data_IF_233475862263
#
_entry.id   IF_233475862263
#
_cell.length_a   1.000
_cell.length_b   1.000
_cell.length_c   1.000
_cell.angle_alpha   90.00
_cell.angle_beta   90.00
_cell.angle_gamma   90.00
#
_symmetry.space_group_name_H-M   'P 1'
#
loop_
_entity.id
_entity.type
_entity.pdbx_description
1 polymer ?
#
# COMPACT_ATOMS: atom_id res chain seq x y z
N UNK A 1 -15.77 3.56 15.65
CA UNK A 1 -16.34 3.68 13.96
C UNK A 1 -15.26 3.61 13.52
N UNK A 2 -14.67 2.55 12.79
CA UNK A 2 -13.71 2.42 11.97
C UNK A 2 -13.09 3.53 10.93
N UNK A 3 -11.93 3.56 10.75
CA UNK A 3 -10.99 4.78 9.95
C UNK A 3 -11.10 4.23 8.74
N UNK A 4 -10.91 5.18 7.72
CA UNK A 4 -10.76 4.43 6.23
C UNK A 4 -9.57 5.76 5.98
N UNK A 5 -9.03 5.24 4.94
CA UNK A 5 -7.80 6.21 4.02
C UNK A 5 -8.61 6.25 2.43
N UNK A 6 -8.38 6.87 1.60
CA UNK A 6 -8.84 7.36 0.20
C UNK A 6 -6.71 6.91 -0.19
N UNK A 7 -6.93 5.61 -1.18
CA UNK A 7 -5.92 5.50 -2.22
C UNK A 7 -6.26 6.37 -3.40
N UNK A 8 -5.41 7.13 -3.69
CA UNK A 8 -5.60 8.16 -4.71
C UNK A 8 -5.28 7.57 -5.89
N UNK A 9 -4.51 6.36 -6.18
CA UNK A 9 -3.81 5.91 -6.81
C UNK A 9 -5.11 5.11 -7.94
N UNK A 10 -5.99 5.45 -7.22
CA UNK A 10 -7.39 4.40 -7.55
C UNK A 10 -8.14 5.53 -7.73
N UNK A 11 -9.25 6.33 -6.49
CA UNK A 11 -10.00 7.40 -6.36
C UNK A 11 -9.99 8.40 -7.09
N UNK A 12 -10.80 9.08 -7.66
CA UNK A 12 -10.15 10.29 -7.97
C UNK A 12 -9.23 10.42 -9.36
N UNK A 13 -9.20 9.92 -10.01
CA UNK A 13 -7.82 9.53 -10.99
C UNK A 13 -8.10 10.73 -11.95
N UNK A 14 -9.40 11.33 -12.53
CA UNK A 14 -9.25 12.16 -13.36
C UNK A 14 -8.72 13.66 -12.46
N UNK A 15 -8.96 13.38 -11.18
CA UNK A 15 -8.14 14.70 -10.72
C UNK A 15 -6.89 15.17 -10.49
N UNK A 16 -6.17 16.27 -10.28
CA UNK A 16 -4.86 16.71 -10.63
C UNK A 16 -4.51 16.38 -8.49
N UNK A 17 -3.52 15.12 -7.88
CA UNK A 17 -3.32 14.69 -6.47
C UNK A 17 -3.73 16.22 -5.30
N UNK A 18 -3.10 17.38 -5.72
CA UNK A 18 -3.78 17.79 -4.45
C UNK A 18 -5.40 18.21 -4.45
N UNK A 19 -6.02 18.33 -5.55
CA UNK A 19 -7.59 18.40 -5.78
C UNK A 19 -8.34 16.67 -5.08
N UNK A 20 -7.88 15.68 -5.27
CA UNK A 20 -8.11 14.41 -4.81
C UNK A 20 -7.95 14.43 -3.57
N UNK A 21 -7.29 14.95 -2.74
CA UNK A 21 -7.01 15.04 -1.40
C UNK A 21 -8.28 15.91 -0.88
N UNK A 22 -8.47 16.88 -1.43
CA UNK A 22 -9.80 18.01 -0.91
C UNK A 22 -10.93 17.14 -1.03
N UNK A 23 -10.87 16.28 -2.32
CA UNK A 23 -12.09 15.58 -2.68
C UNK A 23 -12.49 14.04 -1.69
N UNK A 24 -11.30 13.78 -1.17
CA UNK A 24 -10.99 12.86 -0.19
C UNK A 24 -11.67 13.52 1.24
N UNK A 25 -11.08 14.43 1.43
CA UNK A 25 -11.92 14.91 2.76
C UNK A 25 -13.43 15.07 2.33
N UNK A 26 -13.91 16.10 1.77
CA UNK A 26 -15.31 16.23 1.55
C UNK A 26 -15.87 15.22 1.79
N UNK A 27 -15.48 13.66 0.99
CA UNK A 27 -16.23 12.67 1.07
C UNK A 27 -16.13 12.46 2.64
N UNK A 28 -15.74 12.20 3.71
CA UNK A 28 -15.38 12.24 4.81
C UNK A 28 -14.69 10.81 4.80
N UNK A 29 -13.36 10.85 4.33
CA UNK A 29 -12.27 9.89 4.88
C UNK A 29 -11.30 10.61 5.63
N UNK A 30 -10.92 9.61 6.45
CA UNK A 30 -9.69 10.26 7.93
C UNK A 30 -8.07 10.05 7.20
N UNK A 31 -8.02 9.70 6.10
CA UNK A 31 -6.76 9.89 5.72
C UNK A 31 -6.63 9.55 4.09
N UNK A 32 -5.34 9.85 3.15
CA UNK A 32 -5.29 9.85 1.89
C UNK A 32 -3.74 8.42 2.05
N UNK A 33 -3.60 7.80 0.70
CA UNK A 33 -2.61 7.53 0.28
C UNK A 33 -2.60 7.21 -0.69
N UNK A 34 -1.59 7.51 -1.27
CA UNK A 34 -1.23 7.91 -3.15
C UNK A 34 0.34 6.81 -3.65
N UNK A 35 -0.36 6.22 -4.89
CA UNK A 35 1.03 5.44 -5.46
C UNK A 35 2.23 6.06 -5.95
N UNK A 36 2.42 6.96 -6.52
CA UNK A 36 3.15 7.29 -7.63
C UNK A 36 3.71 9.21 -7.56
N UNK A 37 3.44 10.03 -6.49
CA UNK A 37 3.28 11.23 -6.06
C UNK A 37 4.50 12.23 -6.77
N UNK A 38 5.26 11.90 -7.74
CA UNK A 38 6.97 12.62 -7.64
C UNK A 38 6.58 13.31 -9.03
N UNK A 39 5.15 13.32 -9.93
CA UNK A 39 5.50 14.17 -11.04
C UNK A 39 4.78 15.55 -10.43
N UNK A 40 4.17 15.87 -9.58
CA UNK A 40 3.64 16.74 -8.87
C UNK A 40 4.48 17.56 -7.85
N UNK A 41 4.27 18.75 -7.64
CA UNK A 41 5.27 19.58 -6.89
C UNK A 41 4.63 19.38 -5.30
N UNK A 42 5.72 18.96 -4.16
CA UNK A 42 5.78 18.31 -3.40
C UNK A 42 5.11 19.38 -2.57
N UNK A 43 5.29 20.47 -2.92
CA UNK A 43 4.86 22.06 -1.82
C UNK A 43 3.50 21.87 -2.08
N UNK A 44 2.96 21.60 -3.27
CA UNK A 44 1.71 21.58 -3.50
C UNK A 44 0.92 20.51 -3.05
N UNK A 45 1.04 19.46 -2.95
CA UNK A 45 0.60 18.33 -2.05
C UNK A 45 0.53 18.36 -0.72
N UNK A 46 2.00 19.36 -0.45
CA UNK A 46 1.90 19.60 1.12
C UNK A 46 1.04 20.28 1.73
N UNK A 47 0.67 21.79 0.60
CA UNK A 47 -0.30 22.74 1.02
C UNK A 47 -1.73 22.07 1.60
N UNK A 48 -2.50 20.97 0.04
CA UNK A 48 -3.49 19.96 -0.01
C UNK A 48 -3.76 19.36 1.55
N UNK A 49 -2.55 18.78 1.70
CA UNK A 49 -2.49 17.63 3.13
C UNK A 49 -2.87 18.61 4.59
N UNK A 50 -2.04 19.44 4.24
CA UNK A 50 -2.27 20.89 5.39
C UNK A 50 -3.97 21.52 5.63
N UNK A 51 -4.47 21.38 4.50
CA UNK A 51 -5.97 22.62 4.16
C UNK A 51 -7.04 21.57 4.39
N UNK A 52 -7.22 20.08 4.14
CA UNK A 52 -7.87 19.36 4.23
C UNK A 52 -8.11 18.73 5.78
N UNK A 53 -6.36 19.25 6.34
CA UNK A 53 -6.56 17.82 7.45
C UNK A 53 -6.28 16.67 7.57
N UNK A 54 -5.49 16.48 6.48
CA UNK A 54 -5.76 14.95 6.10
C UNK A 54 -4.40 14.20 6.26
N UNK A 55 -3.84 13.09 7.11
CA UNK A 55 -2.36 12.60 6.70
C UNK A 55 -2.01 11.70 5.41
N UNK A 56 -1.39 11.94 4.96
CA UNK A 56 -0.86 10.96 3.79
C UNK A 56 -0.21 9.64 4.36
N UNK A 57 -0.82 8.62 4.86
CA UNK A 57 -0.64 7.65 5.31
C UNK A 57 0.51 6.98 4.58
N UNK A 58 0.94 6.59 3.78
CA UNK A 58 1.79 5.96 2.47
C UNK A 58 2.04 6.28 1.21
N UNK A 59 3.22 5.97 0.24
CA UNK A 59 3.14 6.23 -0.83
C UNK A 59 4.33 5.06 -1.49
N UNK A 60 4.53 5.07 -3.17
CA UNK A 60 4.65 3.74 -3.38
C UNK A 60 6.51 4.40 -3.99
N UNK A 61 7.34 3.22 -4.01
CA UNK A 61 8.74 3.95 -5.13
C UNK A 61 7.94 3.65 -6.65
N UNK A 62 8.64 3.77 -7.27
CA UNK A 62 8.43 4.03 -8.78
C UNK A 62 8.47 2.47 -9.30
N UNK A 63 7.70 2.81 -10.29
CA UNK A 63 7.83 1.00 -10.92
C UNK A 63 9.22 0.92 -12.05
N UNK A 64 9.63 1.74 -12.23
CA UNK A 64 10.96 1.97 -12.99
C UNK A 64 9.98 2.28 -14.97
N UNK A 65 10.43 1.75 -15.34
CA UNK A 65 9.94 1.54 -17.34
C UNK A 65 8.90 0.63 -17.21
N UNK A 66 7.71 1.24 -17.21
CA UNK A 66 6.15 0.60 -17.26
C UNK A 66 6.40 -0.17 -18.76
N UNK A 67 6.58 0.73 -19.83
CA UNK A 67 6.50 0.43 -21.34
C UNK A 67 7.58 -0.57 -21.40
N UNK A 68 8.25 -1.16 -20.66
CA UNK A 68 9.19 -2.02 -21.00
C UNK A 68 8.78 -3.89 -19.81
N UNK A 69 7.79 -3.24 -19.40
CA UNK A 69 6.96 -4.41 -18.32
C UNK A 69 7.41 -3.91 -16.83
N UNK A 70 8.34 -3.28 -16.49
CA UNK A 70 8.59 -3.21 -15.40
C UNK A 70 7.47 -2.77 -14.51
N UNK A 71 7.35 -3.55 -12.75
CA UNK A 71 6.69 -3.19 -11.54
C UNK A 71 7.05 -3.58 -10.05
N UNK A 72 8.26 -2.36 -10.45
CA UNK A 72 8.81 -2.40 -9.47
C UNK A 72 10.30 -2.85 -9.76
N UNK A 73 11.04 -2.47 -9.13
CA UNK A 73 12.90 -3.10 -9.04
C UNK A 73 13.90 -3.36 -8.13
N UNK A 74 12.88 -3.57 -7.16
CA UNK A 74 13.84 -3.81 -5.78
C UNK A 74 14.34 -5.11 -5.71
N UNK A 75 13.71 -6.39 -6.56
CA UNK A 75 14.19 -7.44 -6.56
C UNK A 75 14.50 -7.84 -7.71
N UNK A 76 15.19 -7.09 -9.29
CA UNK A 76 15.49 -7.40 -9.85
C UNK A 76 16.59 -7.22 -9.76
N UNK A 77 17.76 -8.25 -10.40
CA UNK A 77 18.99 -7.87 -10.51
C UNK A 77 19.45 -7.39 -11.35
N UNK A 78 20.63 -6.83 -10.95
CA UNK A 78 21.39 -5.64 -12.04
C UNK A 78 21.08 -4.42 -12.28
N UNK A 79 20.25 -3.96 -11.48
CA UNK A 79 19.31 -2.86 -11.37
C UNK A 79 19.04 -2.30 -10.16
N UNK A 80 19.83 -2.59 -9.02
CA UNK A 80 20.18 -2.32 -7.57
C UNK A 80 20.20 -0.80 -7.60
N UNK A 81 21.54 -0.10 -8.25
CA UNK A 81 21.57 1.37 -8.49
C UNK A 81 20.17 1.85 -8.52
N UNK A 82 19.20 1.67 -9.62
CA UNK A 82 18.02 2.04 -9.82
C UNK A 82 16.75 2.08 -8.68
N UNK A 83 17.21 0.98 -8.09
CA UNK A 83 16.14 0.53 -6.88
C UNK A 83 16.40 1.47 -5.80
N UNK A 84 17.80 1.84 -5.21
CA UNK A 84 17.71 2.36 -4.21
C UNK A 84 18.08 3.60 -4.57
N UNK A 85 18.19 4.34 -5.80
CA UNK A 85 17.62 5.53 -5.91
C UNK A 85 16.26 6.21 -6.16
N UNK A 86 15.57 4.97 -6.68
CA UNK A 86 13.73 4.96 -6.16
C UNK A 86 13.80 5.19 -4.67
N UNK A 87 14.34 3.91 -3.71
CA UNK A 87 14.20 4.69 -2.32
C UNK A 87 14.23 5.48 -2.05
N UNK A 88 15.35 6.35 -2.39
CA UNK A 88 15.77 7.39 -1.57
C UNK A 88 15.24 8.55 -2.15
N UNK A 89 14.72 8.49 -3.52
CA UNK A 89 13.41 9.27 -3.97
C UNK A 89 12.16 9.49 -3.34
N UNK A 90 11.47 7.92 -2.65
CA UNK A 90 10.34 7.87 -1.42
C UNK A 90 10.82 8.16 -0.34
N UNK A 91 11.94 8.25 -0.03
CA UNK A 91 12.10 8.62 1.34
C UNK A 91 12.51 10.27 1.18
N UNK A 92 12.82 10.88 0.88
CA UNK A 92 12.88 12.35 0.34
C UNK A 92 11.17 12.60 0.53
N UNK A 93 10.78 12.12 -0.40
CA UNK A 93 9.06 12.43 -0.36
C UNK A 93 8.03 12.15 0.65
N UNK A 94 8.38 11.11 1.04
CA UNK A 94 7.62 10.65 2.68
C UNK A 94 8.32 11.40 4.08
N UNK A 95 9.22 11.85 3.79
CA UNK A 95 9.78 12.74 5.00
C UNK A 95 9.62 14.22 4.70
N UNK A 96 8.85 14.64 3.86
CA UNK A 96 8.81 16.29 3.76
C UNK A 96 7.54 16.41 3.91
N UNK A 97 6.63 14.86 3.39
CA UNK A 97 5.08 14.94 3.56
C UNK A 97 4.43 14.06 5.21
N UNK A 98 5.48 13.60 5.54
CA UNK A 98 5.57 13.46 6.91
C UNK A 98 4.50 12.05 7.14
N UNK A 99 4.60 11.05 5.74
CA UNK A 99 3.95 9.49 5.16
C UNK A 99 4.59 8.91 6.43
N UNK A 100 4.17 8.21 7.01
CA UNK A 100 4.72 7.02 7.67
C UNK A 100 5.05 5.69 6.87
N UNK A 101 4.82 5.95 6.11
CA UNK A 101 4.65 4.17 5.39
C UNK A 101 5.94 4.62 4.03
N UNK A 102 6.50 3.36 3.65
CA UNK A 102 6.97 3.88 2.15
C UNK A 102 6.43 1.65 1.66
N UNK A 103 5.64 1.81 0.70
CA UNK A 103 5.73 0.74 -0.37
C UNK A 103 6.94 0.47 -1.29
N UNK A 104 7.78 -0.68 -0.77
CA UNK A 104 9.40 -0.77 -1.59
C UNK A 104 8.29 -2.10 -2.44
N UNK A 105 8.36 -1.37 -3.61
CA UNK A 105 7.73 -2.32 -5.01
C UNK A 105 8.85 -3.50 -5.49
N UNK A 106 8.79 -5.06 -5.30
CA UNK A 106 9.35 -6.05 -5.64
C UNK A 106 10.00 -5.87 -6.78
N UNK A 107 8.82 -5.90 -7.95
CA UNK A 107 9.22 -5.95 -9.38
C UNK A 107 8.82 -7.04 -10.11
N UNK A 108 8.79 -7.35 -11.26
CA UNK A 108 8.76 -9.01 -12.10
C UNK A 108 9.96 -9.76 -11.96
N UNK A 109 10.28 -10.42 -11.22
CA UNK A 109 11.43 -11.31 -11.58
C UNK A 109 11.26 -12.94 -10.41
N UNK A 110 12.03 -13.30 -10.33
CA UNK A 110 11.76 -15.22 -9.95
C UNK A 110 13.40 -15.34 -9.33
N UNK A 111 13.78 -16.18 -8.36
CA UNK A 111 14.61 -17.22 -8.15
C UNK A 111 15.49 -16.54 -7.21
N UNK A 112 16.40 -17.57 -6.99
CA UNK A 112 17.39 -17.37 -5.80
C UNK A 112 17.98 -16.29 -6.05
N UNK A 113 18.79 -15.37 -7.08
CA UNK A 113 18.93 -14.43 -7.52
C UNK A 113 17.93 -12.66 -7.05
N UNK A 114 16.81 -13.05 -7.42
CA UNK A 114 15.83 -12.58 -6.91
C UNK A 114 15.91 -11.77 -5.32
N UNK A 115 15.72 -12.84 -4.99
CA UNK A 115 15.19 -13.12 -3.31
C UNK A 115 16.63 -12.34 -2.54
N UNK A 116 18.22 -12.88 -3.02
CA UNK A 116 18.63 -11.92 -2.48
C UNK A 116 19.29 -10.17 -2.70
N UNK A 117 18.69 -10.25 -4.06
CA UNK A 117 18.40 -8.55 -4.30
C UNK A 117 17.99 -7.84 -3.72
N UNK A 118 16.38 -8.74 -3.35
CA UNK A 118 15.26 -7.84 -2.82
C UNK A 118 16.11 -7.92 -1.07
N UNK A 119 16.32 -8.98 -0.52
CA UNK A 119 17.14 -8.60 0.91
C UNK A 119 17.75 -7.48 1.09
N UNK A 120 19.23 -7.52 -0.13
CA UNK A 120 19.77 -6.61 0.12
C UNK A 120 19.35 -5.24 0.04
N UNK A 121 18.53 -4.96 -0.88
CA UNK A 121 17.62 -3.31 -1.12
C UNK A 121 16.77 -3.19 -0.26
N UNK A 122 16.05 -4.02 0.82
CA UNK A 122 15.08 -3.97 1.84
C UNK A 122 16.13 -3.64 2.83
N UNK A 123 17.40 -4.42 3.38
CA UNK A 123 18.52 -3.75 4.06
C UNK A 123 18.48 -2.54 3.74
N UNK A 124 18.92 -2.15 2.96
CA UNK A 124 19.09 -0.29 2.65
C UNK A 124 18.08 0.00 2.78
N UNK A 125 17.23 0.42 2.20
CA UNK A 125 15.53 0.99 2.29
C UNK A 125 15.45 0.85 3.73
N UNK A 126 15.62 0.24 4.72
CA UNK A 126 15.11 -0.01 6.01
C UNK A 126 16.11 0.92 7.17
N UNK A 127 17.27 0.55 6.58
CA UNK A 127 18.44 1.82 7.09
C UNK A 127 18.11 2.51 6.96
N UNK A 128 17.92 3.38 5.94
CA UNK A 128 17.85 5.01 5.43
C UNK A 128 16.52 5.20 6.09
N UNK A 129 15.42 4.67 6.13
CA UNK A 129 13.95 5.29 6.06
C UNK A 129 14.04 4.89 8.04
N UNK A 130 14.57 4.55 8.75
CA UNK A 130 14.60 4.63 10.20
C UNK A 130 14.92 5.73 10.53
N UNK A 131 15.87 6.38 10.12
CA UNK A 131 16.60 8.19 10.57
C UNK A 131 15.26 8.83 10.42
N UNK A 132 14.39 8.53 9.69
CA UNK A 132 12.88 9.57 9.61
C UNK A 132 11.93 8.58 10.35
N UNK A 133 11.88 7.75 11.11
CA UNK A 133 10.49 6.77 11.68
C UNK A 133 9.78 6.35 10.42
N UNK A 134 10.19 6.21 9.43
CA UNK A 134 9.72 5.43 8.50
C UNK A 134 10.00 4.10 8.20
N UNK A 135 8.58 3.15 7.79
CA UNK A 135 8.04 2.14 7.79
C UNK A 135 8.33 1.88 6.63
N UNK A 136 9.14 0.91 6.28
CA UNK A 136 8.84 0.09 5.04
C UNK A 136 8.09 -1.47 5.00
N UNK A 137 7.40 -1.03 3.62
CA UNK A 137 6.30 -2.15 3.92
C UNK A 137 6.31 -2.85 2.36
N UNK A 138 6.32 -3.68 2.25
CA UNK A 138 6.48 -5.12 1.26
C UNK A 138 4.79 -5.59 0.80
N UNK A 139 4.23 -5.82 -0.14
CA UNK A 139 3.37 -6.19 -0.56
C UNK A 139 3.28 -7.73 -1.34
N UNK A 140 2.42 -8.72 -1.07
CA UNK A 140 2.12 -9.51 -2.07
C UNK A 140 0.96 -9.04 -2.94
N UNK A 141 1.37 -9.20 -4.58
CA UNK A 141 0.20 -8.96 -5.24
C UNK A 141 0.32 -10.32 -6.11
N UNK A 142 -0.94 -10.59 -6.27
CA UNK A 142 -1.89 -11.53 -7.33
C UNK A 142 -1.38 -11.70 -8.22
N UNK A 143 -1.52 -12.95 -8.76
CA UNK A 143 -0.88 -13.13 -10.39
C UNK A 143 -2.24 -12.55 -11.53
N UNK A 144 -3.38 -12.04 -11.38
CA UNK A 144 -4.30 -11.72 -12.12
C UNK A 144 -3.66 -10.42 -12.42
N UNK A 145 -3.52 -9.62 -11.30
CA UNK A 145 -3.07 -8.31 -11.82
C UNK A 145 -1.14 -8.15 -11.95
N UNK A 146 -0.71 -8.57 -11.21
CA UNK A 146 0.44 -8.51 -11.53
C UNK A 146 1.44 -10.14 -11.78
N UNK A 147 1.31 -10.54 -13.12
CA UNK A 147 1.69 -11.36 -13.35
C UNK A 147 3.20 -11.72 -13.49
N UNK A 148 4.09 -12.53 -12.33
CA UNK A 148 5.60 -12.75 -12.52
C UNK A 148 5.90 -12.34 -11.70
N UNK A 149 5.10 -11.04 -10.81
CA UNK A 149 5.72 -10.63 -9.66
C UNK A 149 6.47 -11.22 -8.39
N UNK A 150 7.52 -11.15 -7.78
CA UNK A 150 8.65 -11.22 -6.98
C UNK A 150 7.65 -11.96 -5.38
N UNK A 151 6.94 -11.15 -5.11
CA UNK A 151 6.18 -11.48 -4.18
C UNK A 151 4.81 -11.52 -3.77
N UNK A 152 4.26 -12.73 -3.70
CA UNK A 152 3.00 -13.11 -4.00
C UNK A 152 2.18 -13.61 -2.86
N UNK A 153 2.80 -14.00 -1.99
CA UNK A 153 1.93 -14.23 -0.46
C UNK A 153 2.70 -13.91 0.31
N UNK A 154 1.67 -13.96 1.77
CA UNK A 154 2.19 -13.53 2.93
C UNK A 154 2.62 -14.26 3.56
N UNK A 155 2.50 -15.41 3.62
CA UNK A 155 3.66 -16.38 3.82
C UNK A 155 5.34 -15.61 3.26
N UNK A 156 5.28 -15.88 2.42
CA UNK A 156 6.56 -14.99 1.60
C UNK A 156 7.27 -13.70 2.35
N UNK A 157 6.00 -13.06 2.21
CA UNK A 157 6.35 -11.62 3.53
C UNK A 157 7.09 -12.06 4.21
N UNK A 158 6.60 -12.55 5.04
CA UNK A 158 6.98 -13.11 6.55
C UNK A 158 8.09 -13.23 7.08
N UNK A 159 8.26 -14.59 6.07
CA UNK A 159 10.18 -15.12 6.12
C UNK A 159 10.98 -13.97 5.58
N UNK A 160 10.77 -13.22 4.78
CA UNK A 160 11.35 -12.05 4.59
C UNK A 160 11.56 -11.15 5.37
N UNK A 161 10.39 -10.94 6.25
CA UNK A 161 10.66 -10.21 7.50
C UNK A 161 11.27 -10.67 8.58
N UNK A 162 11.19 -12.24 8.73
CA UNK A 162 11.96 -12.63 9.74
C UNK A 162 13.52 -12.59 9.66
N UNK A 163 13.33 -13.13 8.37
CA UNK A 163 15.04 -13.12 7.44
C UNK A 163 15.76 -12.00 7.77
N UNK A 164 15.37 -10.85 7.74
CA UNK A 164 16.17 -9.65 7.66
C UNK A 164 15.55 -9.02 9.25
N UNK A 165 15.15 -9.19 9.89
CA UNK A 165 15.01 -8.94 11.56
C UNK A 165 14.91 -6.73 11.81
N UNK A 166 14.05 -6.39 10.81
CA UNK A 166 14.47 -5.16 11.07
C UNK A 166 13.00 -4.43 11.46
N UNK A 167 12.54 -3.74 12.50
CA UNK A 167 11.60 -3.26 13.03
C UNK A 167 10.88 -2.87 12.27
N UNK A 168 11.29 -1.39 11.63
CA UNK A 168 10.57 -1.29 10.69
C UNK A 168 10.34 -1.12 9.09
N UNK A 169 10.16 -3.00 8.78
CA UNK A 169 10.10 -3.91 7.51
C UNK A 169 8.70 -4.79 7.94
N UNK A 170 7.31 -3.90 7.43
CA UNK A 170 6.24 -4.79 7.66
C UNK A 170 5.17 -5.27 6.37
N UNK A 171 4.50 -5.93 6.65
CA UNK A 171 3.24 -6.28 5.48
C UNK A 171 2.40 -4.74 4.91
N UNK A 172 2.27 -5.04 4.02
CA UNK A 172 0.84 -4.23 3.03
C UNK A 172 0.00 -5.46 3.46
N UNK A 173 -1.04 -5.56 3.86
CA UNK A 173 -1.63 -6.65 3.99
C UNK A 173 -2.92 -6.32 2.90
N UNK A 174 -2.91 -6.02 1.57
CA UNK A 174 -4.25 -6.16 0.95
C UNK A 174 -5.03 -7.26 0.85
N UNK A 175 -6.45 -7.26 1.22
CA UNK A 175 -7.54 -8.12 2.09
C UNK A 175 -8.02 -8.90 0.64
N UNK A 176 -7.69 -8.39 -0.80
CA UNK A 176 -7.90 -8.29 -1.75
C UNK A 176 -6.69 -9.90 -2.87
N UNK A 177 -5.81 -8.85 -2.64
CA UNK A 177 -4.95 -9.58 -3.02
C UNK A 177 -4.64 -10.90 -2.20
N UNK A 178 -4.98 -10.93 -1.19
CA UNK A 178 -4.58 -12.07 -0.09
C UNK A 178 -5.82 -13.11 -0.27
N UNK A 179 -6.92 -12.72 -0.35
CA UNK A 179 -8.04 -13.70 -0.63
C UNK A 179 -7.71 -14.18 -2.15
N UNK A 180 -7.65 -13.87 -2.83
CA UNK A 180 -7.06 -14.26 -4.39
C UNK A 180 -6.38 -15.50 -4.51
N UNK A 181 -4.71 -15.00 -3.59
CA UNK A 181 -3.99 -16.02 -3.48
C UNK A 181 -4.05 -17.17 -2.29
N UNK A 182 -4.22 -16.64 -1.35
CA UNK A 182 -4.18 -17.47 -0.11
C UNK A 182 -5.61 -17.73 0.55
N UNK A 183 -6.53 -16.93 0.34
CA UNK A 183 -7.89 -16.97 1.38
C UNK A 183 -7.25 -17.24 2.86
N UNK A 184 -8.76 -17.48 3.60
CA UNK A 184 -8.03 -17.54 5.09
C UNK A 184 -8.11 -15.91 5.90
N UNK A 185 -8.90 -14.89 5.92
CA UNK A 185 -8.50 -13.71 5.58
C UNK A 185 -8.21 -13.03 7.02
N UNK A 186 -9.31 -13.95 8.17
CA UNK A 186 -9.53 -13.10 9.29
C UNK A 186 -8.29 -14.09 10.33
N UNK A 187 -7.96 -15.18 9.89
CA UNK A 187 -7.20 -16.22 10.39
C UNK A 187 -5.49 -16.02 10.14
N UNK A 188 -4.95 -15.04 9.17
CA UNK A 188 -4.11 -14.75 8.67
C UNK A 188 -3.61 -13.30 8.83
N UNK A 189 -4.88 -12.24 9.27
CA UNK A 189 -5.22 -11.65 10.20
C UNK A 189 -4.48 -11.42 11.12
N UNK A 190 -5.19 -12.34 12.28
CA UNK A 190 -4.81 -12.40 13.66
C UNK A 190 -3.40 -13.13 13.68
N UNK A 191 -2.84 -13.97 12.68
CA UNK A 191 -1.27 -14.62 12.96
C UNK A 191 -0.43 -13.27 12.27
N UNK A 192 -0.87 -12.72 11.53
CA UNK A 192 0.19 -11.80 11.01
C UNK A 192 0.55 -10.44 11.54
N UNK A 193 -0.56 -9.98 12.06
CA UNK A 193 -0.84 -8.75 13.05
C UNK A 193 -0.13 -7.79 13.70
N UNK A 194 1.49 -8.86 14.32
CA UNK A 194 2.29 -7.77 14.63
C UNK A 194 3.19 -7.68 13.64
N UNK A 195 3.18 -8.54 12.12
CA UNK A 195 4.07 -7.91 11.35
C UNK A 195 3.32 -6.56 10.28
N UNK A 196 1.76 -6.42 10.37
CA UNK A 196 1.02 -5.31 9.53
C UNK A 196 1.93 -4.31 9.74
N UNK A 197 1.75 -3.29 8.87
CA UNK A 197 2.20 -2.01 8.88
C UNK A 197 1.26 -1.49 8.27
N UNK A 198 0.15 -1.68 7.27
CA UNK A 198 -1.13 -1.27 6.90
C UNK A 198 -2.07 -2.46 6.09
N UNK A 199 -3.25 -2.12 6.11
CA UNK A 199 -4.34 -2.95 5.79
C UNK A 199 -5.14 -2.13 4.37
N UNK A 200 -5.40 -3.25 3.20
CA UNK A 200 -6.52 -2.18 2.48
C UNK A 200 -7.13 -3.55 1.99
N UNK A 201 -8.26 -3.00 1.61
CA UNK A 201 -9.58 -3.44 1.09
C UNK A 201 -10.37 -3.38 -0.72
N UNK A 202 -10.85 -3.89 -1.31
CA UNK A 202 -11.08 -3.80 -2.49
C UNK A 202 -12.01 -5.11 -2.40
N UNK A 203 -13.12 -5.33 -3.29
CA UNK A 203 -13.90 -6.29 -3.46
C UNK A 203 -13.45 -7.36 -4.40
N UNK A 204 -13.63 -8.75 -4.36
CA UNK A 204 -12.82 -9.75 -4.59
C UNK A 204 -14.52 -10.29 -5.66
N UNK A 205 -14.03 -10.68 -6.75
CA UNK A 205 -13.13 -10.99 -7.97
C UNK A 205 -12.73 -9.42 -8.65
N UNK A 206 -13.18 -8.36 -8.33
CA UNK A 206 -13.19 -7.42 -9.54
C UNK A 206 -12.71 -6.08 -8.96
N UNK A 207 -12.29 -6.55 -7.51
CA UNK A 207 -11.35 -4.95 -6.99
C UNK A 207 -11.81 -3.61 -7.14
N UNK A 208 -13.17 -3.45 -7.32
CA UNK A 208 -14.46 -2.46 -6.69
C UNK A 208 -14.43 -2.41 -5.37
N UNK A 209 -15.71 -1.41 -5.07
CA UNK A 209 -16.09 -1.23 -3.78
C UNK A 209 -16.35 -2.12 -3.04
N UNK A 210 -16.16 -1.90 -1.79
CA UNK A 210 -15.79 -3.00 -0.98
C UNK A 210 -17.16 -3.49 0.04
N UNK A 211 -18.42 -3.44 -0.25
CA UNK A 211 -19.46 -3.88 -0.06
C UNK A 211 -20.30 -4.94 -0.70
N UNK A 212 -19.75 -5.61 -1.62
CA UNK A 212 -20.17 -7.09 -2.25
C UNK A 212 -19.05 -7.81 -2.53
N UNK A 213 -19.04 -9.17 -2.99
CA UNK A 213 -18.10 -9.75 -4.03
C UNK A 213 -17.67 -10.77 -2.78
N UNK A 214 -17.03 -11.75 -2.59
CA UNK A 214 -16.21 -13.00 -2.04
C UNK A 214 -15.92 -12.44 -0.11
N UNK A 215 -15.77 -11.14 0.34
CA UNK A 215 -15.30 -11.10 1.66
C UNK A 215 -16.64 -10.14 2.44
N UNK A 216 -17.04 -10.64 3.17
CA UNK A 216 -17.69 -9.96 4.51
C UNK A 216 -16.69 -8.70 5.24
N UNK A 217 -16.24 -7.67 4.77
CA UNK A 217 -15.91 -6.87 5.28
C UNK A 217 -16.30 -5.95 6.14
N UNK A 218 -17.80 -6.05 7.00
CA UNK A 218 -17.94 -5.49 8.05
C UNK A 218 -17.84 -6.38 9.15
N UNK A 219 -17.46 -7.89 8.98
CA UNK A 219 -16.99 -8.88 9.54
C UNK A 219 -15.49 -8.85 9.81
N UNK A 220 -15.08 -8.70 8.58
CA UNK A 220 -13.45 -8.66 8.61
C UNK A 220 -12.60 -7.02 9.87
N UNK A 221 -13.51 -6.03 9.45
CA UNK A 221 -13.30 -4.68 9.93
C UNK A 221 -13.49 -5.07 11.69
N UNK A 222 -14.73 -5.62 11.80
CA UNK A 222 -15.20 -5.70 13.54
C UNK A 222 -13.90 -6.32 13.93
N UNK A 223 -13.28 -7.59 13.08
CA UNK A 223 -12.35 -8.66 13.86
C UNK A 223 -10.99 -8.02 13.91
N UNK A 224 -10.54 -7.03 12.89
CA UNK A 224 -9.71 -5.86 12.71
C UNK A 224 -9.86 -4.81 14.58
N UNK A 225 -10.68 -4.72 14.76
CA UNK A 225 -11.09 -3.85 15.44
C UNK A 225 -10.91 -4.69 16.94
N UNK A 226 -11.01 -5.71 16.97
CA UNK A 226 -11.22 -6.67 18.36
C UNK A 226 -9.86 -6.92 18.49
N UNK A 227 -8.89 -7.35 17.02
CA UNK A 227 -7.48 -7.43 17.51
C UNK A 227 -6.47 -6.24 17.53
N UNK A 228 -7.09 -5.02 17.66
CA UNK A 228 -6.58 -4.18 18.62
C UNK A 228 -6.07 -3.22 17.27
N UNK A 229 -6.34 -3.51 16.13
CA UNK A 229 -6.21 -2.50 14.91
C UNK A 229 -6.03 -1.60 15.07
N UNK A 230 -5.67 -0.41 14.86
CA UNK A 230 -6.40 0.95 14.46
C UNK A 230 -6.12 2.37 14.49
N UNK A 231 -5.42 2.04 13.10
CA UNK A 231 -4.80 2.69 11.76
C UNK A 231 -6.08 2.31 10.99
N UNK A 232 -6.33 3.67 9.52
CA UNK A 232 -7.62 3.92 8.98
C UNK A 232 -6.91 2.80 7.91
N UNK A 233 -8.10 2.24 7.48
CA UNK A 233 -8.11 1.16 6.30
C UNK A 233 -7.99 1.43 5.20
N UNK A 234 -7.21 1.16 3.93
CA UNK A 234 -7.24 2.10 3.29
C UNK A 234 -7.77 1.43 1.96
N UNK A 235 -8.80 2.12 1.70
CA UNK A 235 -9.84 1.80 0.79
C UNK A 235 -9.01 1.99 -1.06
N UNK A 236 -8.60 0.62 -1.69
CA UNK A 236 -8.01 0.43 -2.37
C UNK A 236 -8.32 -0.19 -3.59
N UNK A 237 -9.54 0.39 -4.51
CA UNK A 237 -11.00 -0.15 -5.09
C UNK A 237 -10.94 0.32 -6.72
N UNK A 238 -11.17 0.39 -7.57
CA UNK A 238 -11.58 0.46 -9.16
C UNK A 238 -13.05 1.02 -8.85
N UNK A 239 -13.43 2.30 -8.67
CA UNK A 239 -14.88 2.61 -8.53
C UNK A 239 -15.25 1.95 -9.68
N UNK A 240 -16.50 1.58 -9.53
CA UNK A 240 -17.47 0.94 -10.86
C UNK A 240 -17.71 2.08 -11.84
N UNK A 241 -18.45 3.22 -11.10
CA UNK A 241 -18.91 4.40 -11.59
C UNK A 241 -17.99 5.56 -11.53
N UNK A 242 -18.40 6.78 -11.06
CA UNK A 242 -17.92 7.93 -10.30
C UNK A 242 -17.38 7.49 -8.93
N UNK A 243 -16.22 7.82 -8.53
CA UNK A 243 -16.10 7.62 -6.82
C UNK A 243 -16.66 8.08 -6.26
N UNK A 244 -18.01 9.04 -6.09
CA UNK A 244 -18.66 9.88 -5.20
C UNK A 244 -20.00 9.08 -5.04
N UNK A 245 -20.35 8.37 -6.20
CA UNK A 245 -21.20 7.48 -6.38
C UNK A 245 -21.22 6.38 -5.47
N UNK A 246 -19.71 5.80 -5.82
CA UNK A 246 -19.87 4.23 -4.96
C UNK A 246 -19.28 4.56 -3.22
N UNK A 247 -19.47 5.83 -2.77
CA UNK A 247 -19.02 5.48 -1.70
C UNK A 247 -20.23 5.26 -0.50
N UNK A 248 -21.21 4.80 -1.23
CA UNK A 248 -22.61 4.50 0.16
C UNK A 248 -22.13 2.95 0.63
N UNK A 249 -20.93 2.33 0.78
CA UNK A 249 -19.96 1.27 1.48
C UNK A 249 -19.58 1.44 2.80
N UNK A 250 -19.45 3.15 2.46
CA UNK A 250 -19.10 3.59 4.05
C UNK A 250 -19.71 3.71 5.43
N UNK A 251 -21.11 3.66 4.88
CA UNK A 251 -22.18 3.69 5.59
C UNK A 251 -22.49 2.72 6.46
N UNK A 252 -21.47 1.32 6.05
CA UNK A 252 -21.88 -0.15 7.18
C UNK A 252 -21.00 -0.03 8.08
N UNK A 253 -20.53 1.19 8.47
CA UNK A 253 -19.08 1.46 9.31
C UNK A 253 -19.44 2.16 10.20
N UNK A 254 -21.01 3.07 9.91
CA UNK A 254 -20.93 4.12 11.11
C UNK A 254 -21.70 3.71 12.33
#
# INVERSE_FOLDING_TARGET
MAKFSANLGFLWQGLPLPDAIHAAKNAGFDAVECHWPYSFNIRDISAALREAGLPLLGLNTIRGNIEAGDNGLTAVGGRESEARAAIDQAIAYASELKAPNIHVMAGRTRGAEAHRTFLSNLTYACERASIYGITILIEPLNERDAPGYFLRTSEQGLSIIEELGHDNLKLLFDCYHIQIMEGDICKRLEALLPHIGHVQIASVPDRAEPDHGELNYTHIVSWLDQLGYRRPIGAEYRPVASTVDGLSWMRLFE
#
